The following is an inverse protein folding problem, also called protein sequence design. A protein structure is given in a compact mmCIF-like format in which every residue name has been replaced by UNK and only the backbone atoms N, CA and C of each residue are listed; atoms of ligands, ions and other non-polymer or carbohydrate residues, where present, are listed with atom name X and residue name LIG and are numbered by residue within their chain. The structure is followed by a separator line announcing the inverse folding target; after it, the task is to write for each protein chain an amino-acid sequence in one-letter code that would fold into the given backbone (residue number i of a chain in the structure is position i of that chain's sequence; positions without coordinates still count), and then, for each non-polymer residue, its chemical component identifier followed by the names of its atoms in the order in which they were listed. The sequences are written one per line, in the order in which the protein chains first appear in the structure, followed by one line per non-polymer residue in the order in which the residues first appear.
data_IF_656538116968
#
_entry.id   IF_656538116968
#
_cell.length_a   1.000
_cell.length_b   1.000
_cell.length_c   1.000
_cell.angle_alpha   90.00
_cell.angle_beta   90.00
_cell.angle_gamma   90.00
#
_symmetry.space_group_name_H-M   'P 1'
#
loop_
_entity.id
_entity.type
_entity.pdbx_description
1 polymer ?
#
# COMPACT_ATOMS: atom_id res chain seq x y z
N UNK A 1 -19.81 -13.83 6.74
CA UNK A 1 -19.46 -12.14 6.30
C UNK A 1 -19.69 -11.96 5.05
N UNK A 2 -20.14 -10.99 4.22
CA UNK A 2 -19.59 -10.61 3.01
C UNK A 2 -18.60 -9.49 2.68
N UNK A 3 -17.77 -9.75 2.46
CA UNK A 3 -16.91 -8.51 2.48
C UNK A 3 -16.38 -8.03 0.70
N UNK A 4 -16.52 -6.91 0.80
CA UNK A 4 -16.10 -6.43 -0.64
C UNK A 4 -14.80 -5.71 -0.11
N UNK A 5 -13.64 -6.41 -1.38
CA UNK A 5 -12.06 -6.02 -1.10
C UNK A 5 -11.78 -5.45 -2.60
N UNK A 6 -11.22 -4.22 -2.21
CA UNK A 6 -10.56 -2.93 -3.51
C UNK A 6 -9.27 -3.17 -3.94
N UNK A 7 -8.59 -3.32 -4.61
CA UNK A 7 -7.52 -3.22 -4.74
C UNK A 7 -7.44 -2.02 -6.58
N UNK A 8 -6.93 -1.01 -6.15
CA UNK A 8 -7.06 -0.56 -7.61
C UNK A 8 -5.76 -0.40 -8.27
N UNK A 9 -4.59 -0.94 -7.38
CA UNK A 9 -3.32 -1.03 -8.60
C UNK A 9 -2.99 -2.74 -8.06
N UNK A 10 -3.43 -3.64 -8.64
CA UNK A 10 -3.40 -5.15 -8.69
C UNK A 10 -1.80 -5.63 -8.62
N UNK A 11 -0.84 -4.80 -8.27
CA UNK A 11 0.49 -5.26 -8.57
C UNK A 11 0.50 -6.80 -7.94
N UNK A 12 1.57 -7.60 -8.05
CA UNK A 12 1.92 -9.05 -7.90
C UNK A 12 2.05 -9.24 -6.15
N UNK A 13 2.33 -7.97 -5.50
CA UNK A 13 2.11 -8.22 -3.78
C UNK A 13 0.63 -8.05 -3.52
N UNK A 14 0.05 -6.81 -4.42
CA UNK A 14 -1.15 -7.24 -3.85
C UNK A 14 -2.23 -8.09 -3.98
N UNK A 15 -1.73 -8.40 -5.29
CA UNK A 15 -2.68 -9.93 -5.75
C UNK A 15 -2.24 -10.84 -4.86
N UNK A 16 -1.16 -11.26 -4.22
CA UNK A 16 -1.22 -11.95 -3.55
C UNK A 16 -1.29 -12.07 -2.30
N UNK A 17 -1.26 -10.85 -1.32
CA UNK A 17 -1.97 -10.52 -0.42
C UNK A 17 -3.31 -10.81 -0.43
N UNK A 18 -4.60 -10.18 -1.21
CA UNK A 18 -5.62 -10.39 -1.58
C UNK A 18 -6.25 -11.83 -1.73
N UNK A 19 -5.70 -12.87 -2.58
CA UNK A 19 -5.81 -13.93 -2.62
C UNK A 19 -5.78 -14.71 -1.29
N UNK A 20 -4.66 -14.86 -0.67
CA UNK A 20 -3.97 -15.21 0.51
C UNK A 20 -5.23 -15.18 1.61
N UNK A 21 -5.65 -13.86 1.65
CA UNK A 21 -6.85 -13.51 2.47
C UNK A 21 -7.87 -14.24 2.19
N UNK A 22 -8.59 -14.70 0.96
CA UNK A 22 -9.35 -15.22 0.43
C UNK A 22 -9.03 -16.99 0.42
N UNK A 23 -8.42 -16.86 0.90
CA UNK A 23 -7.38 -18.64 0.44
C UNK A 23 -7.78 -19.35 1.84
N UNK A 24 -7.04 -18.27 2.76
CA UNK A 24 -6.88 -18.50 4.52
C UNK A 24 -8.30 -18.43 5.16
N UNK A 25 -9.31 -17.36 4.88
CA UNK A 25 -10.33 -16.98 5.72
C UNK A 25 -11.67 -17.63 4.80
N UNK A 26 -11.65 -18.55 5.06
CA UNK A 26 -12.53 -20.12 4.49
C UNK A 26 -14.24 -19.54 4.53
N UNK A 27 -14.47 -19.15 5.81
CA UNK A 27 -15.27 -18.49 6.52
C UNK A 27 -15.96 -17.20 5.73
N UNK A 28 -15.33 -16.32 5.36
CA UNK A 28 -15.58 -14.92 4.66
C UNK A 28 -15.94 -15.10 3.37
N UNK A 29 -16.90 -14.43 2.97
CA UNK A 29 -17.21 -14.26 1.29
C UNK A 29 -16.97 -13.21 0.49
N UNK A 30 -15.60 -13.54 -0.30
CA UNK A 30 -15.07 -12.04 -1.16
C UNK A 30 -15.13 -11.79 -2.04
N UNK A 31 -16.20 -10.77 -2.31
CA UNK A 31 -15.67 -10.21 -3.66
C UNK A 31 -14.78 -9.05 -4.09
N UNK A 32 -13.93 -9.23 -5.24
CA UNK A 32 -12.62 -8.45 -5.46
C UNK A 32 -13.40 -7.81 -6.46
N UNK A 33 -13.10 -6.43 -6.81
CA UNK A 33 -12.71 -5.42 -7.33
C UNK A 33 -11.45 -5.00 -7.75
N UNK A 34 -10.66 -5.06 -8.47
CA UNK A 34 -9.34 -4.90 -8.96
C UNK A 34 -8.91 -3.98 -10.03
N UNK A 35 -7.90 -3.30 -10.27
CA UNK A 35 -7.65 -2.70 -11.57
C UNK A 35 -6.47 -3.35 -12.12
N UNK A 36 -5.73 -3.00 -13.20
CA UNK A 36 -4.48 -3.71 -13.30
C UNK A 36 -3.33 -2.93 -13.26
N UNK A 37 -2.42 -3.15 -13.00
CA UNK A 37 -1.13 -2.13 -12.23
C UNK A 37 -0.24 -1.75 -13.48
N UNK A 38 -1.19 -0.64 -13.70
CA UNK A 38 -0.89 0.26 -14.71
C UNK A 38 -1.55 1.53 -14.58
N UNK A 39 -0.52 2.54 -15.28
CA UNK A 39 -1.07 3.98 -15.36
C UNK A 39 -1.09 4.56 -13.92
N UNK A 40 -0.12 4.33 -13.15
CA UNK A 40 -0.67 4.57 -11.73
C UNK A 40 -0.93 5.81 -11.19
N UNK A 41 -0.39 6.69 -11.99
CA UNK A 41 -1.41 8.32 -11.70
C UNK A 41 -2.84 8.25 -11.78
N UNK A 42 -3.41 7.28 -13.23
CA UNK A 42 -4.64 7.42 -13.15
C UNK A 42 -5.12 6.32 -12.38
N UNK A 43 -4.32 5.13 -12.23
CA UNK A 43 -5.17 4.53 -11.11
C UNK A 43 -5.71 5.13 -9.69
N UNK A 44 -4.38 5.68 -9.40
CA UNK A 44 -4.74 6.43 -7.92
C UNK A 44 -5.47 7.68 -7.64
N UNK A 45 -5.94 8.20 -9.14
CA UNK A 45 -6.75 9.66 -9.40
C UNK A 45 -8.29 9.13 -9.49
N UNK A 46 -8.23 7.85 -10.70
CA UNK A 46 -9.56 7.43 -11.43
C UNK A 46 -10.28 6.75 -10.76
N UNK A 47 -9.65 5.90 -9.93
CA UNK A 47 -10.10 4.30 -9.10
C UNK A 47 -11.73 4.91 -8.82
N UNK A 48 -12.08 5.43 -8.21
CA UNK A 48 -13.23 5.72 -7.62
C UNK A 48 -13.98 6.20 -8.48
N UNK A 49 -13.54 6.82 -9.53
CA UNK A 49 -14.62 7.38 -10.62
C UNK A 49 -14.77 6.19 -11.75
N UNK A 50 -13.67 5.25 -11.83
CA UNK A 50 -13.73 3.92 -13.02
C UNK A 50 -15.33 2.79 -11.89
N UNK A 51 -14.94 3.04 -10.82
CA UNK A 51 -16.13 1.95 -10.24
C UNK A 51 -17.32 2.41 -9.99
N UNK A 52 -17.80 3.69 -9.73
CA UNK A 52 -18.68 4.25 -9.43
C UNK A 52 -19.31 4.44 -10.70
N UNK A 53 -18.90 4.99 -11.45
CA UNK A 53 -19.35 5.07 -12.79
C UNK A 53 -19.61 3.83 -14.42
N UNK A 54 -18.94 2.62 -13.75
CA UNK A 54 -19.08 1.30 -14.51
C UNK A 54 -20.38 0.74 -14.69
N UNK A 55 -21.01 1.27 -13.99
CA UNK A 55 -22.48 0.55 -13.47
C UNK A 55 -22.35 -0.77 -12.82
N UNK A 56 -21.11 -1.15 -12.31
CA UNK A 56 -20.96 -2.44 -12.07
C UNK A 56 -21.82 -3.00 -10.70
N UNK A 57 -22.50 -3.86 -11.00
CA UNK A 57 -23.40 -4.53 -9.99
C UNK A 57 -23.16 -5.33 -8.81
N UNK A 58 -21.52 -5.60 -8.81
CA UNK A 58 -21.09 -5.30 -7.52
C UNK A 58 -21.20 -5.02 -6.39
N UNK A 59 -20.95 -3.27 -6.85
CA UNK A 59 -21.04 -2.18 -6.18
C UNK A 59 -22.69 -1.97 -5.43
N UNK A 60 -23.77 -2.62 -6.65
CA UNK A 60 -24.84 -2.46 -5.61
C UNK A 60 -25.38 -3.45 -4.64
N UNK A 61 -24.73 -4.76 -4.17
CA UNK A 61 -24.67 -5.66 -3.61
C UNK A 61 -24.87 -5.36 -2.04
N UNK A 62 -25.02 -6.03 -1.26
CA UNK A 62 -25.11 -5.86 0.27
C UNK A 62 -23.74 -6.27 1.23
N UNK A 63 -22.97 -5.67 1.36
CA UNK A 63 -21.59 -6.28 1.93
C UNK A 63 -21.81 -6.03 4.00
N UNK A 64 -20.88 -6.64 4.15
CA UNK A 64 -20.85 -6.39 5.75
C UNK A 64 -19.56 -5.20 6.29
N UNK A 65 -18.89 -5.70 5.20
CA UNK A 65 -17.40 -5.14 6.16
C UNK A 65 -17.23 -4.46 4.35
N UNK A 66 -16.12 -3.21 4.26
CA UNK A 66 -15.52 -2.88 2.68
C UNK A 66 -14.45 -3.08 3.30
N UNK A 67 -12.72 -3.46 2.40
CA UNK A 67 -11.36 -3.78 2.89
C UNK A 67 -10.72 -3.28 1.51
N UNK A 68 -9.98 -1.81 1.47
CA UNK A 68 -9.55 -1.52 0.33
C UNK A 68 -8.12 -1.26 0.71
N UNK A 69 -7.45 -1.15 -0.37
CA UNK A 69 -6.09 -0.79 0.19
C UNK A 69 -5.36 0.25 -0.73
N UNK A 70 -4.62 0.71 0.12
CA UNK A 70 -3.83 2.51 0.48
C UNK A 70 -4.05 3.12 -1.05
N UNK A 71 -4.21 2.66 -2.37
CA UNK A 71 -4.49 3.39 -3.20
C UNK A 71 -5.55 3.81 -3.74
N UNK A 72 -6.90 3.33 -2.82
CA UNK A 72 -8.12 3.33 -3.07
C UNK A 72 -8.61 4.96 -2.65
N UNK A 73 -9.43 6.01 -3.72
CA UNK A 73 -9.74 7.18 -3.26
C UNK A 73 -10.83 6.53 -2.48
N UNK A 74 -11.11 6.40 -1.64
CA UNK A 74 -12.42 5.88 -0.58
C UNK A 74 -13.48 6.38 -0.29
N UNK A 75 -12.67 7.94 -0.13
CA UNK A 75 -13.60 9.07 0.39
C UNK A 75 -14.31 9.28 -0.79
N UNK A 76 -13.89 9.76 -1.98
CA UNK A 76 -14.41 10.01 -3.54
C UNK A 76 -15.41 9.21 -3.92
N UNK A 77 -15.13 7.53 -3.22
CA UNK A 77 -15.69 6.21 -3.69
C UNK A 77 -17.18 6.29 -3.06
N UNK A 78 -17.02 6.61 -1.28
CA UNK A 78 -17.98 7.13 -0.42
C UNK A 78 -18.79 7.80 -0.93
N UNK A 79 -18.14 8.95 -1.56
CA UNK A 79 -19.57 10.01 -1.69
C UNK A 79 -19.99 9.84 -2.77
N UNK A 80 -19.89 9.06 -3.89
CA UNK A 80 -20.59 8.48 -5.58
C UNK A 80 -21.04 7.60 -5.26
N UNK A 81 -20.62 6.72 -4.10
CA UNK A 81 -21.64 5.25 -3.87
C UNK A 81 -21.80 5.50 -2.55
N UNK A 82 -23.51 6.27 -2.22
CA UNK A 82 -23.31 6.77 -0.52
C UNK A 82 -24.14 5.70 0.15
N UNK A 83 -24.31 4.09 -0.68
CA UNK A 83 -24.55 2.70 0.54
C UNK A 83 -22.98 2.25 0.91
N UNK A 84 -21.96 2.75 0.09
CA UNK A 84 -20.50 2.05 0.52
C UNK A 84 -20.23 3.13 1.99
N UNK A 85 -20.55 4.31 2.14
CA UNK A 85 -20.64 4.99 3.46
C UNK A 85 -21.20 4.73 4.52
N UNK A 86 -22.34 3.48 4.46
CA UNK A 86 -22.47 3.03 5.49
C UNK A 86 -21.88 1.94 6.25
N UNK A 87 -21.05 1.50 5.21
CA UNK A 87 -20.54 -0.21 5.40
C UNK A 87 -19.12 0.37 6.34
N UNK A 88 -18.82 -0.73 7.18
CA UNK A 88 -18.03 -0.79 7.83
C UNK A 88 -16.76 -0.70 7.31
N UNK A 89 -15.80 0.04 7.46
CA UNK A 89 -14.52 -0.10 6.77
C UNK A 89 -13.33 -0.19 7.10
N UNK A 90 -12.34 -0.69 6.42
CA UNK A 90 -10.94 -1.13 7.03
C UNK A 90 -10.49 -0.41 5.90
N UNK A 91 -8.65 0.17 5.73
CA UNK A 91 -7.96 0.62 4.37
C UNK A 91 -6.50 -0.34 5.43
N UNK A 92 -6.18 -1.01 4.54
CA UNK A 92 -4.78 -1.96 4.36
C UNK A 92 -3.63 -1.00 3.82
N UNK A 93 -2.52 -0.57 4.49
CA UNK A 93 -1.39 0.43 3.96
C UNK A 93 -0.32 -0.44 3.67
N UNK A 94 -0.24 -1.28 2.04
CA UNK A 94 0.98 -1.79 2.17
C UNK A 94 2.14 -0.78 1.67
N UNK A 95 1.92 0.58 1.40
CA UNK A 95 2.97 1.64 1.17
C UNK A 95 1.93 2.90 1.55
N UNK A 96 3.15 4.12 2.06
CA UNK A 96 2.11 5.22 2.01
C UNK A 96 2.88 6.19 1.00
N UNK A 97 2.45 7.09 0.53
CA UNK A 97 2.61 8.43 0.00
C UNK A 97 3.73 8.94 0.32
N UNK A 98 3.78 9.19 1.69
CA UNK A 98 4.76 10.13 2.29
C UNK A 98 6.34 9.78 2.91
N UNK A 99 6.66 8.29 2.44
CA UNK A 99 7.75 7.75 2.73
C UNK A 99 8.37 7.40 1.07
N UNK A 100 7.30 7.32 -0.10
CA UNK A 100 7.42 6.46 -1.32
C UNK A 100 8.71 7.50 -1.95
N UNK A 101 9.87 6.72 -2.64
CA UNK A 101 10.89 7.61 -3.11
C UNK A 101 10.21 7.75 -4.01
N UNK A 102 10.85 9.45 -4.54
CA UNK A 102 10.74 9.98 -6.15
C UNK A 102 11.55 10.45 -6.53
N UNK A 103 11.73 10.46 -7.44
CA UNK A 103 13.13 10.85 -8.48
C UNK A 103 12.88 12.63 -8.75
N UNK A 104 11.74 13.17 -8.85
CA UNK A 104 11.46 14.67 -8.45
C UNK A 104 10.83 14.98 -7.79
N UNK A 105 11.18 15.98 -7.05
CA UNK A 105 10.69 16.89 -5.49
C UNK A 105 9.10 17.72 -6.27
N UNK A 106 9.13 17.46 -7.54
CA UNK A 106 8.13 18.45 -7.95
C UNK A 106 6.99 18.42 -8.48
N UNK A 107 6.58 16.85 -8.56
CA UNK A 107 5.70 16.66 -9.43
C UNK A 107 4.39 15.44 -8.76
N UNK A 108 4.32 14.54 -8.10
CA UNK A 108 3.40 13.47 -7.10
C UNK A 108 2.90 13.80 -6.10
N UNK A 109 3.74 14.40 -5.18
CA UNK A 109 4.09 14.29 -3.73
C UNK A 109 3.01 14.49 -3.31
N UNK A 110 1.77 15.91 -3.38
CA UNK A 110 1.09 15.82 -2.57
C UNK A 110 -0.48 15.35 -2.82
N UNK A 111 -0.75 15.28 -4.13
CA UNK A 111 -2.22 14.75 -4.43
C UNK A 111 -1.71 13.38 -4.00
N UNK A 112 -0.54 12.51 -3.61
CA UNK A 112 -1.01 11.23 -3.58
C UNK A 112 -0.70 10.95 -2.12
N UNK A 113 -0.48 12.14 -1.01
CA UNK A 113 -0.21 12.59 -0.10
C UNK A 113 -1.88 12.78 0.39
N UNK A 114 -2.81 13.87 -0.02
CA UNK A 114 -3.78 14.10 0.24
C UNK A 114 -4.85 12.80 0.04
N UNK A 115 -4.51 12.32 -1.08
CA UNK A 115 -4.91 10.94 -1.25
C UNK A 115 -5.20 9.96 -0.16
N UNK A 116 -4.28 9.59 0.47
CA UNK A 116 -3.54 8.55 1.88
C UNK A 116 -3.92 9.29 2.22
N UNK A 117 -4.56 10.43 2.84
CA UNK A 117 -4.80 11.45 4.09
C UNK A 117 -6.12 10.89 3.72
N UNK A 118 -7.25 11.43 2.86
CA UNK A 118 -8.24 11.19 2.82
C UNK A 118 -9.08 9.75 2.84
N UNK A 119 -8.05 8.86 2.19
CA UNK A 119 -8.50 7.75 2.32
C UNK A 119 -8.65 7.03 3.93
N UNK A 120 -7.56 7.61 4.78
CA UNK A 120 -7.65 7.25 6.12
C UNK A 120 -8.54 7.52 7.18
N UNK A 121 -9.06 8.44 6.64
CA UNK A 121 -9.74 9.74 7.35
C UNK A 121 -11.33 8.77 7.18
N UNK A 122 -11.81 8.46 5.88
CA UNK A 122 -12.94 7.73 5.24
C UNK A 122 -12.86 6.47 6.11
N UNK A 123 -12.11 5.70 6.20
CA UNK A 123 -12.51 4.45 6.77
C UNK A 123 -12.26 4.20 8.31
N UNK A 124 -13.05 3.44 9.02
CA UNK A 124 -13.11 3.21 10.45
C UNK A 124 -11.89 2.68 11.03
N UNK A 125 -11.09 1.81 10.72
CA UNK A 125 -9.87 1.61 10.90
C UNK A 125 -8.84 1.61 9.58
N UNK A 126 -7.93 1.79 10.37
CA UNK A 126 -6.61 1.64 9.40
C UNK A 126 -5.35 0.40 9.83
N UNK A 127 -5.20 0.00 8.71
CA UNK A 127 -4.22 -1.31 8.88
C UNK A 127 -2.61 -0.64 8.62
N UNK A 128 -1.65 -1.16 8.86
CA UNK A 128 -0.29 -0.96 8.16
C UNK A 128 0.48 -2.44 8.33
N UNK A 129 1.26 -2.36 7.50
CA UNK A 129 2.03 -3.81 7.41
C UNK A 129 3.09 -3.52 8.09
N UNK A 130 3.33 -2.61 8.53
CA UNK A 130 4.97 -2.48 9.12
C UNK A 130 4.50 -0.96 10.28
N UNK A 131 5.58 -1.41 11.68
CA UNK A 131 5.56 0.00 12.06
C UNK A 131 6.29 1.17 11.37
N UNK A 132 7.10 0.83 10.93
CA UNK A 132 7.83 1.95 9.80
C UNK A 132 6.76 2.40 8.91
N UNK A 133 6.07 1.65 7.73
CA UNK A 133 5.03 2.38 7.29
C UNK A 133 3.93 3.21 8.57
N UNK A 134 3.21 2.88 9.42
CA UNK A 134 2.78 3.58 10.48
C UNK A 134 3.66 4.66 10.51
N UNK A 135 4.37 4.56 11.57
CA UNK A 135 5.22 6.31 11.59
C UNK A 135 5.11 7.04 10.57
N UNK A 136 5.97 6.50 9.60
CA UNK A 136 6.11 7.46 8.26
C UNK A 136 5.09 7.99 7.84
N UNK A 137 3.95 7.88 7.79
CA UNK A 137 2.50 7.85 7.31
C UNK A 137 2.18 9.44 8.30
N UNK A 138 1.83 8.67 9.83
CA UNK A 138 1.46 9.79 10.70
C UNK A 138 3.15 10.88 10.60
N UNK A 139 4.20 10.76 10.55
CA UNK A 139 4.92 12.04 11.08
C UNK A 139 4.57 12.81 9.65
N UNK A 140 4.75 11.75 8.29
CA UNK A 140 4.10 12.94 6.85
C UNK A 140 2.94 13.67 6.69
N UNK A 141 2.22 13.00 7.61
CA UNK A 141 0.66 13.86 7.98
C UNK A 141 0.80 15.25 8.92
N UNK A 142 1.78 14.61 10.00
CA UNK A 142 1.64 15.57 10.72
C UNK A 142 2.68 17.13 10.12
N UNK A 143 3.57 16.47 9.59
CA UNK A 143 4.49 17.77 8.83
C UNK A 143 3.18 18.51 7.64
N UNK A 144 2.60 17.66 6.96
CA UNK A 144 1.59 18.11 5.78
C UNK A 144 0.57 19.36 6.24
N UNK A 145 0.10 18.91 7.38
CA UNK A 145 -0.68 19.64 7.97
C UNK A 145 -0.13 20.95 8.65
N UNK A 146 0.93 20.87 8.87
CA UNK A 146 1.47 21.97 9.19
C UNK A 146 2.01 22.74 8.29
N UNK A 147 2.37 22.52 7.21
CA UNK A 147 2.66 23.37 6.06
C UNK A 147 1.53 24.18 5.11
N UNK A 148 -0.16 23.67 6.07
CA UNK A 148 -0.82 24.40 5.52
C UNK A 148 -1.45 25.50 5.94
N UNK A 149 -1.45 26.37 5.17
CA UNK A 149 -1.91 28.07 5.31
C UNK A 149 -2.74 28.45 6.57
N UNK A 150 -4.11 27.55 6.62
CA UNK A 150 -4.58 28.60 7.33
C UNK A 150 -5.80 27.08 7.98
N UNK A 151 -6.62 27.48 8.90
CA UNK A 151 -7.55 26.60 9.19
C UNK A 151 -7.89 25.06 9.12
N UNK A 152 -6.62 24.39 9.74
CA UNK A 152 -6.50 23.06 9.57
C UNK A 152 -6.66 22.32 11.12
N UNK A 153 -8.08 22.18 10.97
CA UNK A 153 -7.97 21.40 12.41
C UNK A 153 -7.12 20.22 13.30
N UNK A 154 -7.09 20.57 14.44
CA UNK A 154 -6.38 19.81 15.44
C UNK A 154 -6.95 18.40 15.64
N UNK A 155 -5.60 17.64 16.19
CA UNK A 155 -6.13 16.33 16.62
C UNK A 155 -6.54 15.47 15.28
N UNK A 156 -5.93 15.43 13.75
CA UNK A 156 -6.48 14.60 12.82
C UNK A 156 -4.82 13.95 12.56
N UNK A 157 -3.59 13.65 13.62
CA UNK A 157 -3.12 12.94 13.68
C UNK A 157 -3.19 11.66 14.64
N UNK A 158 -3.58 12.48 16.27
CA UNK A 158 -3.80 11.65 16.77
C UNK A 158 -5.34 10.76 16.85
N UNK A 159 -6.57 11.14 16.20
CA UNK A 159 -7.54 10.36 15.72
C UNK A 159 -6.86 9.62 14.62
N UNK A 160 -6.24 9.25 13.54
CA UNK A 160 -5.83 8.48 12.86
C UNK A 160 -4.32 7.31 13.67
N UNK A 161 -3.70 7.92 14.65
CA UNK A 161 -2.93 7.00 15.22
C UNK A 161 -4.18 6.09 16.26
N UNK A 162 -5.29 6.71 16.83
CA UNK A 162 -5.85 5.70 17.82
C UNK A 162 -6.90 4.87 16.92
N UNK A 163 -7.40 4.94 15.16
CA UNK A 163 -7.57 4.33 14.62
C UNK A 163 -7.25 3.03 13.86
N UNK A 164 -5.60 3.12 14.61
CA UNK A 164 -4.44 2.43 12.97
C UNK A 164 -3.96 1.15 14.29
N UNK A 165 -3.92 0.25 13.55
CA UNK A 165 -3.45 -1.36 13.54
C UNK A 165 -1.93 -1.59 13.23
N UNK A 166 -0.83 -2.39 13.37
CA UNK A 166 -0.28 -3.16 12.65
C UNK A 166 -0.63 -4.65 12.76
N UNK A 167 -0.43 -4.63 11.44
CA UNK A 167 -0.51 -6.42 10.99
C UNK A 167 0.04 -6.33 9.68
N UNK A 168 1.67 -7.15 9.92
CA UNK A 168 2.40 -7.30 8.73
C UNK A 168 1.67 -8.48 7.52
N UNK A 169 2.22 -8.22 6.58
CA UNK A 169 1.61 -9.08 5.38
C UNK A 169 2.18 -10.60 5.98
N UNK A 170 1.23 -11.44 5.91
CA UNK A 170 1.29 -13.25 6.06
C UNK A 170 2.12 -13.52 4.82
N UNK A 171 3.12 -14.14 5.77
CA UNK A 171 4.25 -14.96 4.52
C UNK A 171 3.27 -16.47 4.89
N UNK A 172 3.73 -17.51 3.96
CA UNK A 172 3.15 -19.06 3.64
C UNK A 172 4.48 -19.76 4.33
N UNK A 173 3.82 -20.72 4.94
CA UNK A 173 5.19 -21.60 5.74
C UNK A 173 6.24 -22.09 4.22
N UNK A 174 5.56 -21.99 3.47
CA UNK A 174 6.99 -22.84 2.20
C UNK A 174 7.70 -22.18 1.83
N UNK A 175 7.31 -20.61 1.91
CA UNK A 175 8.90 -19.64 1.66
C UNK A 175 9.75 -19.91 2.60
N UNK A 176 9.58 -20.48 4.07
CA UNK A 176 10.62 -20.49 4.77
C UNK A 176 11.90 -22.14 4.63
N UNK A 177 12.08 -22.51 3.30
CA UNK A 177 12.70 -23.57 3.66
C UNK A 177 14.42 -23.25 3.98
N UNK A 178 15.00 -24.46 4.49
CA UNK A 178 16.38 -24.30 4.54
C UNK A 178 17.27 -24.94 3.45
N UNK A 179 17.58 -23.54 2.99
CA UNK A 179 18.55 -23.85 2.19
C UNK A 179 20.11 -24.36 2.95
N UNK A 180 21.19 -24.71 1.68
CA UNK A 180 22.48 -24.97 1.87
C UNK A 180 23.40 -23.68 1.92
N UNK A 181 23.72 -23.80 3.11
CA UNK A 181 24.83 -22.40 3.73
C UNK A 181 25.97 -22.38 2.43
N UNK A 182 26.27 -21.33 1.90
CA UNK A 182 27.16 -21.16 0.83
C UNK A 182 28.69 -21.20 1.27
N UNK A 183 29.31 -22.03 1.04
CA UNK A 183 30.70 -21.67 1.52
C UNK A 183 31.59 -20.15 1.24
N UNK A 184 31.10 -19.87 0.11
CA UNK A 184 31.84 -18.56 -0.02
C UNK A 184 30.39 -17.08 -0.13
N UNK A 185 31.50 -15.79 -0.02
CA UNK A 185 30.26 -14.59 0.65
C UNK A 185 29.77 -14.11 -0.43
N UNK A 186 28.31 -14.27 -0.25
CA UNK A 186 27.32 -14.40 -1.45
C UNK A 186 25.83 -13.39 -0.80
N UNK A 187 25.99 -12.65 -1.77
CA UNK A 187 25.02 -11.02 -2.22
C UNK A 187 23.67 -11.64 -2.66
N UNK A 188 22.64 -11.57 -2.69
CA UNK A 188 21.38 -12.21 -2.98
C UNK A 188 20.76 -10.47 -3.77
N UNK A 189 20.79 -9.93 -4.48
CA UNK A 189 19.67 -9.35 -5.29
C UNK A 189 18.43 -9.32 -5.80
N UNK A 190 17.33 -9.62 -5.10
CA UNK A 190 16.12 -9.98 -5.20
C UNK A 190 14.99 -8.78 -5.59
N UNK A 191 15.05 -8.11 -6.64
CA UNK A 191 14.43 -6.91 -6.25
C UNK A 191 14.38 -6.74 -8.38
N UNK A 192 12.89 -5.55 -8.69
CA UNK A 192 12.84 -5.28 -9.89
C UNK A 192 13.94 -4.03 -10.29
N UNK A 193 14.75 -4.25 -11.39
CA UNK A 193 15.61 -2.89 -11.31
C UNK A 193 14.88 -1.74 -11.72
N UNK A 194 14.62 -0.74 -10.52
CA UNK A 194 13.63 0.38 -10.19
C UNK A 194 14.46 0.92 -9.67
N UNK A 195 14.00 2.22 -9.83
CA UNK A 195 14.70 3.54 -8.91
C UNK A 195 14.54 3.45 -7.54
N UNK A 196 13.51 2.77 -6.83
CA UNK A 196 13.58 2.58 -5.43
C UNK A 196 14.11 1.47 -4.79
N UNK A 197 14.51 0.93 -5.36
CA UNK A 197 15.08 -0.42 -5.25
C UNK A 197 16.65 -0.07 -5.01
N UNK A 198 17.45 1.29 -5.86
CA UNK A 198 18.85 1.71 -5.75
C UNK A 198 19.50 0.53 -6.60
N UNK A 199 19.44 0.17 -7.47
CA UNK A 199 20.36 -0.56 -8.22
C UNK A 199 21.56 0.10 -8.25
N UNK A 200 22.22 1.81 -8.54
CA UNK A 200 22.90 2.31 -8.22
C UNK A 200 23.80 2.02 -7.02
N UNK A 201 23.13 2.17 -5.63
CA UNK A 201 23.65 1.56 -4.49
C UNK A 201 24.53 0.28 -4.55
N UNK A 202 23.66 -0.65 -5.14
CA UNK A 202 24.15 -2.18 -5.24
C UNK A 202 25.77 -1.99 -6.60
N UNK A 203 25.66 -1.23 -7.42
CA UNK A 203 26.80 -0.87 -8.34
C UNK A 203 27.92 -0.66 -7.45
N UNK A 204 27.49 0.70 -6.49
CA UNK A 204 28.71 1.26 -5.88
C UNK A 204 28.97 -0.07 -4.67
N UNK A 205 28.53 -0.90 -4.70
CA UNK A 205 28.79 -1.97 -3.07
C UNK A 205 29.76 -2.51 -4.53
N UNK A 206 29.40 -3.46 -5.32
CA UNK A 206 30.22 -4.61 -5.76
C UNK A 206 31.40 -3.73 -6.41
N UNK A 207 31.24 -2.36 -6.76
CA UNK A 207 32.60 -1.97 -7.18
C UNK A 207 33.69 -1.32 -5.89
N UNK A 208 33.09 -1.44 -4.88
CA UNK A 208 33.72 -1.09 -3.15
C UNK A 208 34.54 -2.60 -2.89
N UNK A 209 33.53 -3.89 -3.56
CA UNK A 209 33.81 -5.02 -2.77
C UNK A 209 35.18 -5.43 -3.73
N UNK A 210 35.22 -5.52 -4.80
CA UNK A 210 36.33 -5.72 -5.73
C UNK A 210 37.24 -4.76 -5.40
N UNK A 211 37.36 -3.26 -5.58
CA UNK A 211 38.39 -2.42 -4.96
C UNK A 211 39.21 -3.24 -3.79
N UNK A 212 38.57 -3.58 -2.52
CA UNK A 212 39.48 -4.25 -1.41
C UNK A 212 39.61 -5.86 -1.52
N UNK A 213 39.47 -5.97 -2.79
CA UNK A 213 39.59 -7.32 -2.59
C UNK A 213 38.89 -8.89 -2.61
N UNK A 214 37.79 -8.49 -2.20
CA UNK A 214 36.63 -9.51 -1.75
C UNK A 214 36.35 -10.29 -2.48
N UNK A 215 35.96 -11.36 -2.07
CA UNK A 215 35.64 -12.49 -3.24
C UNK A 215 34.31 -12.81 -3.29
N UNK A 216 33.30 -12.45 -3.69
CA UNK A 216 31.91 -12.89 -3.50
C UNK A 216 31.07 -13.38 -5.04
N UNK A 217 30.16 -14.14 -4.67
CA UNK A 217 29.37 -14.10 -5.53
C UNK A 217 28.07 -13.16 -5.61
N UNK A 218 27.43 -12.79 -6.51
CA UNK A 218 26.17 -12.33 -6.62
C UNK A 218 25.30 -12.67 -7.65
N UNK A 219 24.23 -12.45 -7.02
CA UNK A 219 22.96 -13.24 -7.20
C UNK A 219 22.22 -12.46 -8.12
N UNK A 220 21.23 -11.91 -9.59
CA UNK A 220 20.71 -11.10 -9.58
C UNK A 220 19.04 -11.55 -10.01
#
# INVERSE_FOLDING_TARGET
MRILLLSPYDAASHKRWRLGLQNHLEDLDFTMLSLPPRYFSWRMRGNSLTWALADDPLLSRDYDLLVATSMTDLSALKGMCPRLSRIPSIVYFHENQFAYPSRSMQQDSLHGRILNLYTALAADAIVFNSNYNQCTFLTGVGNLLADMPDQVPKGITERLAAASRVIPVPLEADNFIAGTKSSRFTLLWNHRWEYDKGPDRLLLLVERLQANGIDFNLHL
#
